data_IF_678185186284
#
_entry.id   IF_678185186284
#
_cell.length_a   1.000
_cell.length_b   1.000
_cell.length_c   1.000
_cell.angle_alpha   90.00
_cell.angle_beta   90.00
_cell.angle_gamma   90.00
#
_symmetry.space_group_name_H-M   'P 1'
#
loop_
_entity.id
_entity.type
_entity.pdbx_description
1 polymer ?
#
# COMPACT_ATOMS: atom_id res chain seq x y z
N UNK A 1 9.32 -17.89 50.54
CA UNK A 1 8.47 -19.12 49.71
C UNK A 1 8.39 -18.70 47.76
N UNK A 2 9.23 -19.52 47.38
CA UNK A 2 9.25 -19.25 46.06
C UNK A 2 8.09 -20.03 45.37
N UNK A 3 7.34 -19.99 44.52
CA UNK A 3 6.71 -20.96 43.69
C UNK A 3 6.86 -21.33 42.43
N UNK A 4 7.55 -22.49 41.99
CA UNK A 4 7.71 -22.94 40.47
C UNK A 4 7.23 -22.27 39.34
N UNK A 5 7.60 -21.75 38.34
CA UNK A 5 6.85 -21.13 36.93
C UNK A 5 7.18 -22.87 36.34
N UNK A 6 6.35 -23.39 36.32
CA UNK A 6 6.15 -24.47 35.08
C UNK A 6 5.71 -23.98 33.77
N UNK A 7 6.69 -25.24 33.09
CA UNK A 7 7.06 -24.97 31.35
C UNK A 7 5.94 -25.63 30.70
N UNK A 8 5.37 -24.53 30.03
CA UNK A 8 3.86 -25.14 29.05
C UNK A 8 3.90 -24.03 28.22
N UNK A 9 4.62 -24.05 27.23
CA UNK A 9 4.91 -23.15 25.64
C UNK A 9 5.86 -24.04 25.05
N UNK A 10 5.28 -25.63 24.96
CA UNK A 10 5.63 -26.09 23.67
C UNK A 10 4.75 -26.50 23.06
N UNK A 11 4.85 -26.04 21.64
CA UNK A 11 4.30 -26.90 20.61
C UNK A 11 2.98 -26.12 19.75
N UNK A 12 2.96 -25.16 18.94
CA UNK A 12 2.40 -24.48 17.99
C UNK A 12 3.69 -24.00 16.71
N UNK A 13 3.83 -25.64 16.19
CA UNK A 13 4.60 -24.80 15.21
C UNK A 13 3.29 -24.58 13.67
N UNK A 14 3.17 -23.31 13.45
CA UNK A 14 1.90 -23.08 12.68
C UNK A 14 2.92 -23.44 11.08
N UNK A 15 2.37 -24.70 10.47
CA UNK A 15 2.54 -25.18 9.14
C UNK A 15 1.11 -23.65 8.52
N UNK A 16 2.01 -22.62 7.98
CA UNK A 16 1.56 -21.98 6.96
C UNK A 16 2.22 -22.29 5.47
N UNK A 17 1.66 -22.89 4.44
CA UNK A 17 2.23 -23.43 3.38
C UNK A 17 2.31 -21.83 2.47
N UNK A 18 3.91 -21.22 2.32
CA UNK A 18 3.67 -19.95 1.60
C UNK A 18 4.65 -20.95 0.51
N UNK A 19 4.17 -20.49 -0.17
CA UNK A 19 4.73 -21.54 -1.60
C UNK A 19 6.09 -20.67 -1.85
N UNK A 20 7.06 -21.19 -1.66
CA UNK A 20 8.28 -20.77 -1.87
C UNK A 20 8.47 -21.03 -3.61
N UNK A 21 8.62 -19.87 -4.74
CA UNK A 21 9.20 -19.72 -5.47
C UNK A 21 10.50 -20.09 -5.64
N UNK A 22 11.30 -21.39 -5.98
CA UNK A 22 12.24 -21.57 -6.24
C UNK A 22 12.81 -20.97 -7.67
N UNK A 23 13.66 -19.37 -7.36
CA UNK A 23 14.21 -18.90 -8.58
C UNK A 23 15.91 -18.97 -8.80
N UNK A 24 16.11 -19.87 -9.47
CA UNK A 24 17.16 -20.55 -9.83
C UNK A 24 18.81 -19.65 -9.71
N UNK A 25 19.61 -20.69 -8.90
CA UNK A 25 21.19 -19.94 -8.00
C UNK A 25 21.71 -19.34 -9.31
N UNK A 26 21.68 -18.27 -8.94
CA UNK A 26 23.36 -17.62 -9.18
C UNK A 26 23.31 -15.92 -8.66
N UNK A 27 22.64 -15.92 -7.38
CA UNK A 27 22.99 -14.42 -6.84
C UNK A 27 22.71 -14.48 -5.25
N UNK A 28 23.36 -14.20 -4.18
CA UNK A 28 22.99 -14.28 -2.60
C UNK A 28 21.86 -13.28 -2.49
N UNK A 29 20.52 -12.86 -3.16
CA UNK A 29 19.43 -12.87 -2.94
C UNK A 29 18.53 -13.97 -2.21
N UNK A 30 18.57 -12.98 -0.69
CA UNK A 30 17.92 -14.34 0.33
C UNK A 30 16.29 -13.84 -0.20
N UNK A 31 15.55 -15.30 -0.20
CA UNK A 31 14.10 -15.31 -0.76
C UNK A 31 13.42 -14.15 -0.21
N UNK A 32 13.19 -12.83 -1.05
CA UNK A 32 12.33 -11.84 -0.99
C UNK A 32 11.25 -12.13 -0.91
N UNK A 33 10.38 -12.23 0.22
CA UNK A 33 8.74 -12.43 0.77
C UNK A 33 8.48 -11.14 -0.07
N UNK A 34 7.00 -12.17 -1.21
CA UNK A 34 6.80 -11.14 -2.25
C UNK A 34 5.06 -11.09 -2.16
N UNK A 35 4.55 -10.56 -2.28
CA UNK A 35 2.42 -10.66 -2.33
C UNK A 35 2.10 -10.27 -3.03
N UNK A 36 1.74 -11.05 -3.91
CA UNK A 36 1.06 -10.83 -4.90
C UNK A 36 -0.21 -9.76 -4.97
N UNK A 37 0.22 -8.96 -6.27
CA UNK A 37 -0.37 -7.61 -6.70
C UNK A 37 -2.23 -7.95 -6.06
N UNK A 38 -2.42 -8.97 -6.64
CA UNK A 38 -3.97 -9.12 -7.13
C UNK A 38 -4.40 -9.21 -8.80
N UNK A 39 -3.35 -8.31 -9.19
CA UNK A 39 -3.63 -8.44 -10.63
C UNK A 39 -2.49 -9.10 -11.29
N UNK A 40 -2.44 -10.62 -12.43
CA UNK A 40 -1.63 -11.38 -12.71
C UNK A 40 -0.68 -10.29 -14.01
N UNK A 41 -1.68 -9.19 -14.50
CA UNK A 41 -0.79 -8.47 -15.90
C UNK A 41 0.01 -7.39 -15.05
N UNK A 42 0.02 -7.24 -13.56
CA UNK A 42 1.14 -6.45 -13.04
C UNK A 42 2.35 -8.15 -12.48
N UNK A 43 1.76 -8.31 -11.74
CA UNK A 43 2.85 -9.22 -11.13
C UNK A 43 3.78 -10.19 -12.67
N UNK A 44 3.11 -10.23 -13.48
CA UNK A 44 3.93 -10.76 -14.68
C UNK A 44 5.03 -9.82 -14.96
N UNK A 45 5.10 -7.90 -14.92
CA UNK A 45 5.76 -7.28 -14.92
C UNK A 45 6.45 -6.81 -14.32
N UNK A 46 6.42 -7.14 -13.16
CA UNK A 46 7.34 -7.33 -11.62
C UNK A 46 8.29 -8.13 -11.50
N UNK A 47 9.62 -7.37 -11.59
CA UNK A 47 10.63 -8.25 -11.60
C UNK A 47 10.52 -9.58 -10.21
N UNK A 48 9.72 -9.25 -8.96
CA UNK A 48 10.09 -10.30 -8.22
C UNK A 48 8.27 -10.99 -8.00
N UNK A 49 7.46 -10.50 -9.05
CA UNK A 49 6.37 -11.37 -9.36
C UNK A 49 5.03 -10.69 -8.59
N UNK A 50 5.40 -9.83 -7.56
CA UNK A 50 4.56 -8.88 -6.43
C UNK A 50 4.72 -8.21 -5.61
N UNK A 51 4.51 -7.62 -4.85
CA UNK A 51 4.47 -6.16 -3.96
C UNK A 51 5.98 -6.69 -3.38
N UNK A 52 6.95 -6.04 -3.42
CA UNK A 52 8.19 -6.44 -2.32
C UNK A 52 7.78 -6.37 -0.42
N UNK A 53 8.11 -7.24 -0.47
CA UNK A 53 7.59 -6.88 1.27
C UNK A 53 9.07 -6.90 2.29
N UNK A 54 10.12 -6.67 1.67
CA UNK A 54 11.29 -5.88 2.24
C UNK A 54 11.54 -5.24 1.35
N UNK A 55 11.28 -3.97 2.29
CA UNK A 55 11.43 -2.40 1.92
C UNK A 55 10.02 -1.31 1.73
N UNK A 56 10.26 -0.38 1.06
CA UNK A 56 9.38 0.72 0.62
C UNK A 56 8.90 0.67 -0.79
N UNK A 57 7.80 0.66 -0.97
CA UNK A 57 6.92 0.95 -2.28
C UNK A 57 6.75 2.47 -2.32
N UNK A 58 7.08 3.32 -3.47
CA UNK A 58 7.24 4.59 -3.45
C UNK A 58 5.53 4.52 -4.49
N UNK A 59 4.74 5.38 -4.63
CA UNK A 59 3.87 5.60 -5.37
C UNK A 59 3.52 6.55 -5.90
N UNK A 60 3.97 7.70 -7.09
CA UNK A 60 3.93 8.77 -7.40
C UNK A 60 2.23 9.15 -8.30
N UNK A 61 1.68 9.94 -7.53
CA UNK A 61 0.44 10.41 -8.09
C UNK A 61 -0.17 11.72 -8.51
N UNK A 62 -0.70 11.97 -9.49
CA UNK A 62 -1.36 13.10 -9.12
C UNK A 62 -2.70 13.43 -8.72
N UNK A 63 -2.48 14.42 -7.77
CA UNK A 63 -3.47 14.89 -6.13
C UNK A 63 -2.91 14.11 -5.28
N UNK A 64 -4.59 12.93 -4.68
CA UNK A 64 -4.50 12.54 -3.69
C UNK A 64 -4.66 10.98 -3.60
N UNK A 65 -3.78 9.98 -4.29
CA UNK A 65 -2.97 8.97 -4.72
C UNK A 65 -4.25 8.11 -4.72
N UNK A 66 -5.38 8.39 -4.54
CA UNK A 66 -6.92 7.63 -4.26
C UNK A 66 -6.79 6.33 -5.75
N UNK A 67 -6.53 7.08 -6.63
CA UNK A 67 -6.39 5.70 -7.80
C UNK A 67 -5.72 4.98 -7.62
N UNK A 68 -4.48 5.06 -7.11
CA UNK A 68 -3.25 4.10 -6.40
C UNK A 68 -3.84 3.17 -5.87
N UNK A 69 -4.66 3.65 -4.74
CA UNK A 69 -5.40 2.74 -3.54
C UNK A 69 -5.75 1.67 -3.93
N UNK A 70 -6.86 1.61 -5.24
CA UNK A 70 -7.96 0.79 -5.71
C UNK A 70 -6.40 -0.50 -6.15
N UNK A 71 -5.14 -0.12 -6.31
CA UNK A 71 -4.29 -1.07 -6.74
C UNK A 71 -3.82 -2.08 -5.51
N UNK A 72 -4.11 -1.51 -4.14
CA UNK A 72 -3.99 -1.70 -3.02
C UNK A 72 -5.03 -2.82 -2.38
N UNK A 73 -6.20 -2.69 -2.54
CA UNK A 73 -7.45 -3.14 -2.10
C UNK A 73 -7.46 -4.90 -2.15
N UNK A 74 -6.57 -5.52 -3.28
CA UNK A 74 -6.56 -7.22 -3.76
C UNK A 74 -5.68 -7.58 -2.10
N UNK A 75 -4.86 -6.43 -2.06
CA UNK A 75 -3.69 -6.76 -1.10
C UNK A 75 -4.09 -6.88 0.62
N UNK A 76 -4.76 -5.38 0.74
CA UNK A 76 -5.40 -5.12 1.74
C UNK A 76 -6.50 -6.30 2.50
N UNK A 77 -7.25 -7.16 1.47
CA UNK A 77 -8.17 -7.66 1.22
C UNK A 77 -7.31 -9.19 2.17
N UNK A 78 -6.39 -9.54 1.44
CA UNK A 78 -5.50 -10.98 2.03
C UNK A 78 -4.58 -10.37 3.14
N UNK A 79 -4.55 -9.34 3.53
CA UNK A 79 -3.38 -8.68 4.57
C UNK A 79 -4.79 -8.41 5.76
N UNK A 80 -5.99 -8.38 6.07
CA UNK A 80 -7.22 -8.28 6.66
C UNK A 80 -7.40 -9.03 7.17
N UNK A 81 -7.24 -10.47 6.62
CA UNK A 81 -7.32 -11.64 7.34
C UNK A 81 -6.18 -12.24 8.26
N UNK A 82 -5.38 -11.31 8.53
CA UNK A 82 -4.21 -11.45 9.70
C UNK A 82 -4.59 -10.45 11.05
N UNK A 83 -3.99 -11.10 12.34
CA UNK A 83 -4.50 -10.58 13.43
C UNK A 83 -3.92 -9.06 13.84
N UNK A 84 -3.63 -8.10 12.31
CA UNK A 84 -2.72 -6.87 12.48
C UNK A 84 -3.54 -6.11 12.02
N UNK A 85 -2.75 -4.61 12.09
CA UNK A 85 -3.60 -3.72 11.79
C UNK A 85 -3.30 -3.13 10.63
N UNK A 86 -3.99 -2.28 10.16
CA UNK A 86 -3.55 -1.40 8.33
C UNK A 86 -3.50 -0.21 8.59
N UNK A 87 -2.55 0.45 8.74
CA UNK A 87 -2.21 1.47 9.07
C UNK A 87 -2.11 2.72 8.26
N UNK A 88 -2.87 3.57 8.18
CA UNK A 88 -2.93 4.76 6.43
C UNK A 88 -2.71 6.17 7.69
N UNK A 89 -1.33 6.51 7.45
CA UNK A 89 -0.73 7.85 7.93
C UNK A 89 -0.82 8.97 6.99
N UNK A 90 -1.67 10.04 7.38
CA UNK A 90 -2.09 11.40 6.69
C UNK A 90 -3.14 11.14 5.52
N UNK A 91 -4.17 10.24 5.64
CA UNK A 91 -4.86 9.94 4.27
C UNK A 91 -5.22 11.38 3.85
N UNK A 92 -5.18 11.33 2.76
CA UNK A 92 -6.32 12.82 1.74
C UNK A 92 -7.64 12.52 2.29
N UNK A 93 -8.58 11.29 2.31
CA UNK A 93 -9.71 11.28 2.58
C UNK A 93 -9.79 9.74 3.71
N UNK A 94 -10.76 10.35 4.36
CA UNK A 94 -11.09 9.13 5.47
C UNK A 94 -11.43 8.00 4.53
N UNK A 95 -11.16 6.42 4.52
CA UNK A 95 -11.21 5.45 4.48
C UNK A 95 -12.79 5.30 4.05
N UNK A 96 -13.31 4.68 2.75
CA UNK A 96 -15.02 4.64 3.33
C UNK A 96 -15.09 3.05 3.71
N UNK A 97 -15.45 3.12 5.23
CA UNK A 97 -15.75 2.22 6.14
C UNK A 97 -16.65 0.89 5.28
N UNK A 98 -17.51 1.64 4.82
CA UNK A 98 -18.68 0.38 4.17
C UNK A 98 -17.95 -0.52 3.36
N UNK A 99 -17.07 0.84 2.38
CA UNK A 99 -16.17 -0.70 0.95
C UNK A 99 -15.10 -1.57 1.65
N UNK A 100 -14.33 -1.26 2.90
CA UNK A 100 -13.66 -2.07 3.32
C UNK A 100 -14.62 -3.33 3.92
N UNK A 101 -15.22 -3.10 4.77
CA UNK A 101 -16.06 -3.97 5.27
C UNK A 101 -16.78 -5.05 3.75
N UNK A 102 -17.45 -4.47 2.51
CA UNK A 102 -17.86 -5.34 1.45
C UNK A 102 -16.58 -6.10 0.68
N UNK A 103 -15.38 -5.72 0.81
CA UNK A 103 -14.31 -6.33 0.96
C UNK A 103 -13.52 -7.24 1.62
N UNK A 104 -14.08 -7.66 2.57
CA UNK A 104 -13.74 -8.61 3.51
C UNK A 104 -12.47 -7.50 4.57
N UNK A 105 -12.71 -6.33 4.61
CA UNK A 105 -11.41 -5.79 5.80
C UNK A 105 -12.20 -5.42 6.40
N UNK A 106 -11.96 -5.90 7.80
CA UNK A 106 -12.22 -5.56 8.97
C UNK A 106 -11.87 -3.98 9.29
N UNK A 107 -12.83 -3.65 9.86
CA UNK A 107 -12.56 -2.10 9.97
C UNK A 107 -12.17 -1.63 11.45
N UNK A 108 -12.30 -2.84 12.54
CA UNK A 108 -11.60 -2.07 13.66
C UNK A 108 -10.65 -2.95 13.89
N UNK A 109 -9.47 -3.24 12.29
CA UNK A 109 -8.33 -3.68 12.52
C UNK A 109 -7.69 -2.30 11.23
N UNK A 110 -8.11 -1.22 10.86
CA UNK A 110 -7.98 -0.31 10.23
C UNK A 110 -7.19 1.00 11.19
N UNK A 111 -6.23 1.34 11.35
CA UNK A 111 -5.82 2.31 11.90
C UNK A 111 -5.28 3.61 11.14
N UNK A 112 -6.08 4.91 11.48
CA UNK A 112 -6.02 6.40 10.63
C UNK A 112 -5.43 7.03 11.83
N UNK A 113 -4.25 7.67 11.01
CA UNK A 113 -3.58 8.39 11.57
C UNK A 113 -3.12 10.31 11.01
N UNK A 114 -3.49 11.20 11.69
CA UNK A 114 -3.49 12.17 11.41
C UNK A 114 -2.48 13.27 11.92
N UNK A 115 -1.10 13.27 11.06
CA UNK A 115 -0.11 14.02 12.02
C UNK A 115 -0.31 15.40 11.71
N UNK A 116 0.49 16.33 12.56
CA UNK A 116 0.16 17.87 12.61
C UNK A 116 0.86 18.27 11.67
N UNK A 117 1.92 18.21 11.51
CA UNK A 117 3.28 18.20 10.88
C UNK A 117 4.06 17.24 9.79
N UNK A 118 5.17 17.54 9.05
CA UNK A 118 5.77 16.73 8.71
C UNK A 118 6.68 15.94 8.94
N UNK A 119 6.91 16.23 10.55
CA UNK A 119 8.06 15.42 11.24
C UNK A 119 7.25 14.38 12.23
N UNK A 120 6.29 14.96 12.83
CA UNK A 120 5.22 13.88 13.07
C UNK A 120 4.64 12.67 11.85
N UNK A 121 4.83 13.40 11.01
CA UNK A 121 4.13 12.18 9.77
C UNK A 121 5.58 11.03 9.14
N UNK A 122 6.79 11.83 9.22
CA UNK A 122 7.83 10.94 9.30
C UNK A 122 8.28 9.63 10.11
N UNK A 123 7.73 10.50 11.46
CA UNK A 123 7.57 9.65 12.69
C UNK A 123 6.85 8.38 12.64
N UNK A 124 5.54 8.92 12.26
CA UNK A 124 4.53 8.16 12.98
C UNK A 124 4.95 6.98 11.63
N UNK A 125 4.99 7.31 10.45
CA UNK A 125 4.88 6.12 9.12
C UNK A 125 6.54 5.24 9.50
N UNK A 126 7.20 5.89 10.44
CA UNK A 126 8.65 4.73 10.74
C UNK A 126 8.34 3.96 12.03
N UNK A 127 7.48 4.54 12.70
CA UNK A 127 7.00 3.60 14.07
C UNK A 127 6.47 2.72 13.51
N UNK A 128 5.17 3.00 12.93
CA UNK A 128 4.42 2.15 12.56
C UNK A 128 4.81 0.94 11.32
N UNK A 129 6.00 1.09 10.36
CA UNK A 129 6.55 0.27 10.04
C UNK A 129 7.55 -0.30 11.22
N UNK A 130 7.65 -0.23 12.15
CA UNK A 130 8.29 -1.03 13.24
C UNK A 130 8.02 -1.82 14.09
N UNK A 131 6.73 -1.24 14.91
CA UNK A 131 5.85 -1.67 15.67
C UNK A 131 5.36 -3.30 15.13
N UNK A 132 5.68 -4.09 14.28
CA UNK A 132 4.79 -5.62 13.69
C UNK A 132 3.92 -5.67 14.14
N UNK A 133 3.20 -4.61 14.60
CA UNK A 133 1.51 -5.07 14.60
C UNK A 133 0.83 -4.09 13.12
N UNK A 134 1.61 -3.92 12.62
CA UNK A 134 1.15 -3.14 11.22
C UNK A 134 1.14 -4.61 10.56
N UNK A 135 0.37 -4.96 9.69
CA UNK A 135 0.42 -6.21 8.17
C UNK A 135 1.32 -5.01 6.97
N UNK A 136 0.73 -3.61 7.14
CA UNK A 136 0.41 -2.34 5.70
C UNK A 136 0.66 -1.11 6.28
N UNK A 137 1.24 -0.82 6.01
CA UNK A 137 1.80 0.79 6.72
C UNK A 137 1.32 1.51 5.09
N UNK A 138 0.45 2.44 4.77
CA UNK A 138 -0.01 3.54 3.77
C UNK A 138 0.53 4.90 4.19
N UNK A 139 1.42 5.59 3.29
CA UNK A 139 1.65 6.97 3.57
C UNK A 139 1.65 7.90 3.10
N UNK A 140 0.58 8.95 3.12
CA UNK A 140 0.73 9.88 2.16
C UNK A 140 1.31 11.40 2.52
N UNK A 141 2.83 10.92 2.15
CA UNK A 141 3.83 12.47 2.02
C UNK A 141 3.46 13.77 1.56
N UNK A 142 2.45 13.32 0.36
CA UNK A 142 2.18 14.79 -0.15
C UNK A 142 3.37 15.47 -1.46
N UNK A 143 3.00 16.54 -1.48
CA UNK A 143 3.84 17.21 -2.66
C UNK A 143 5.04 18.01 -1.57
N UNK A 144 5.25 17.70 -0.56
CA UNK A 144 6.90 18.60 0.74
C UNK A 144 7.87 17.55 -0.14
N UNK A 145 9.03 18.47 -0.17
CA UNK A 145 10.27 17.97 -0.26
C UNK A 145 10.96 16.79 0.76
N UNK A 146 11.56 15.83 0.30
CA UNK A 146 11.92 15.02 1.80
C UNK A 146 13.35 14.70 0.62
N UNK A 147 14.05 14.39 1.83
CA UNK A 147 15.88 14.03 2.19
C UNK A 147 15.79 13.26 1.58
N UNK A 148 16.85 12.62 1.04
CA UNK A 148 17.56 10.78 0.75
C UNK A 148 17.63 10.20 2.22
N UNK A 149 17.82 10.86 2.68
CA UNK A 149 18.33 10.35 3.87
C UNK A 149 16.93 10.20 4.85
N UNK A 150 16.00 10.92 4.87
CA UNK A 150 14.42 11.02 5.73
C UNK A 150 14.13 9.64 4.79
N UNK A 151 13.83 9.69 3.78
CA UNK A 151 13.38 8.52 3.05
C UNK A 151 14.04 6.98 3.09
N UNK A 152 15.72 7.27 3.00
CA UNK A 152 16.20 5.75 3.47
C UNK A 152 15.87 5.44 5.13
N UNK A 153 15.55 6.19 6.04
CA UNK A 153 15.20 5.86 7.66
C UNK A 153 13.76 4.63 7.38
N UNK A 154 12.73 4.87 6.20
CA UNK A 154 11.63 4.75 5.96
C UNK A 154 12.24 3.30 5.32
N UNK A 155 12.51 2.95 4.42
CA UNK A 155 13.44 2.31 3.44
C UNK A 155 13.98 0.76 4.42
N UNK A 156 14.78 1.17 5.23
CA UNK A 156 15.50 1.09 6.29
C UNK A 156 14.72 -0.14 7.35
N UNK A 157 13.72 0.43 8.32
CA UNK A 157 12.89 0.14 8.70
C UNK A 157 11.75 -0.85 8.15
N UNK A 158 11.20 -0.32 6.44
CA UNK A 158 10.26 -1.70 6.51
C UNK A 158 11.94 -2.63 5.40
N UNK A 159 13.16 -2.73 5.51
CA UNK A 159 13.41 -4.07 5.15
C UNK A 159 13.83 -4.61 6.53
N UNK A 160 13.86 -4.17 7.60
CA UNK A 160 13.64 -5.16 8.91
C UNK A 160 12.52 -5.95 9.55
N UNK A 161 11.64 -5.20 9.21
CA UNK A 161 10.08 -5.87 9.41
C UNK A 161 9.16 -6.24 8.04
N UNK A 162 8.72 -7.24 8.77
CA UNK A 162 7.78 -7.94 8.17
C UNK A 162 6.46 -6.73 7.89
N UNK A 163 6.49 -5.74 7.14
CA UNK A 163 5.00 -4.85 7.21
C UNK A 163 5.76 -4.20 5.18
N UNK A 164 4.27 -4.65 4.81
CA UNK A 164 4.41 -3.96 3.18
C UNK A 164 3.91 -2.33 3.50
N UNK A 165 4.92 -2.05 3.08
CA UNK A 165 5.33 0.03 3.25
C UNK A 165 5.23 0.24 1.99
N UNK A 166 4.08 1.15 1.96
CA UNK A 166 3.77 2.03 0.83
C UNK A 166 3.72 3.43 1.50
N UNK A 167 4.33 4.21 -0.01
CA UNK A 167 4.45 6.07 0.61
C UNK A 167 4.16 6.28 -0.66
N UNK A 168 3.10 7.16 -0.82
CA UNK A 168 2.38 8.10 -1.94
C UNK A 168 2.78 9.27 -1.22
N UNK A 169 3.34 9.45 -2.92
CA UNK A 169 4.06 10.98 -3.44
C UNK A 169 3.49 11.86 -4.51
N UNK A 170 3.75 13.28 -4.59
CA UNK A 170 3.74 13.78 -5.45
C UNK A 170 4.24 13.58 -7.01
N UNK A 171 4.12 13.44 -7.93
CA UNK A 171 4.39 13.08 -9.83
C UNK A 171 5.69 13.46 -9.89
N UNK A 172 5.66 15.19 -8.93
CA UNK A 172 7.03 16.17 -9.67
C UNK A 172 8.28 15.26 -8.87
N UNK A 173 7.98 14.34 -7.47
CA UNK A 173 9.19 13.64 -7.20
C UNK A 173 9.85 12.62 -8.17
N UNK A 174 9.22 12.55 -9.27
CA UNK A 174 9.71 11.37 -10.54
C UNK A 174 11.50 11.60 -10.69
N UNK A 175 11.72 12.74 -10.54
CA UNK A 175 12.87 12.88 -11.32
C UNK A 175 14.14 13.22 -9.88
N UNK A 176 13.74 13.05 -8.78
CA UNK A 176 14.22 12.59 -7.45
C UNK A 176 14.67 11.35 -7.35
N UNK A 177 16.09 11.37 -6.53
CA UNK A 177 16.51 10.38 -6.11
C UNK A 177 16.36 9.26 -5.12
N UNK A 178 15.41 8.47 -5.19
CA UNK A 178 14.65 7.72 -4.13
C UNK A 178 15.67 6.08 -3.62
N UNK A 179 15.69 5.39 -2.62
CA UNK A 179 15.88 4.60 -1.71
C UNK A 179 15.16 3.36 -2.14
N UNK A 180 13.72 3.86 -2.46
CA UNK A 180 12.71 3.11 -2.42
C UNK A 180 12.77 1.02 -3.53
N UNK A 181 12.81 0.47 -3.17
CA UNK A 181 12.83 -0.92 -3.80
C UNK A 181 12.15 -0.94 -4.89
N UNK A 182 10.63 -0.74 -5.13
CA UNK A 182 9.74 -0.24 -6.03
C UNK A 182 9.66 0.95 -6.17
N UNK A 183 9.50 1.95 -7.45
CA UNK A 183 8.89 2.75 -7.55
C UNK A 183 7.60 2.82 -9.17
N UNK A 184 6.36 3.53 -8.75
CA UNK A 184 5.53 3.53 -9.65
C UNK A 184 5.31 4.60 -9.52
N UNK A 185 4.48 4.55 -11.13
CA UNK A 185 4.08 6.51 -11.57
C UNK A 185 2.56 5.86 -11.56
N UNK A 186 1.72 6.60 -11.37
CA UNK A 186 0.00 6.45 -11.84
C UNK A 186 0.39 7.55 -13.10
N UNK A 187 -0.85 6.82 -14.64
CA UNK A 187 -0.86 7.49 -15.37
C UNK A 187 -2.42 7.88 -15.49
N UNK A 188 -3.28 7.25 -14.64
CA UNK A 188 -4.72 7.80 -14.70
C UNK A 188 -5.65 6.30 -14.19
N UNK A 189 -6.21 6.25 -14.86
CA UNK A 189 -7.35 5.14 -14.47
C UNK A 189 -6.60 3.81 -15.23
N UNK A 190 -6.17 3.03 -14.11
CA UNK A 190 -5.78 1.46 -14.44
C UNK A 190 -4.70 1.72 -15.48
N UNK A 191 -3.73 2.59 -15.48
CA UNK A 191 -2.41 2.68 -15.97
C UNK A 191 -1.14 3.51 -15.19
N UNK A 192 -0.21 2.45 -15.21
CA UNK A 192 0.85 2.51 -14.38
C UNK A 192 2.53 2.47 -15.03
N UNK A 193 3.00 3.58 -14.52
CA UNK A 193 5.00 2.89 -15.27
C UNK A 193 5.51 2.24 -14.11
N UNK A 194 6.15 1.36 -14.09
CA UNK A 194 7.32 1.17 -13.10
C UNK A 194 8.39 1.76 -13.40
N UNK A 195 9.15 2.77 -12.74
CA UNK A 195 10.30 4.21 -12.96
C UNK A 195 11.44 3.48 -12.39
N UNK A 196 11.05 2.34 -11.40
CA UNK A 196 12.44 1.76 -10.60
C UNK A 196 11.68 0.77 -10.15
N UNK A 197 12.61 -0.66 -10.20
CA UNK A 197 12.57 -1.83 -9.67
C UNK A 197 13.88 -2.69 -9.13
N UNK A 198 14.03 -3.18 -8.21
CA UNK A 198 14.79 -3.72 -7.92
C UNK A 198 15.11 -5.46 -8.50
N UNK A 199 16.35 -5.82 -9.51
CA UNK A 199 16.35 -6.86 -10.10
C UNK A 199 15.64 -6.96 -11.58
N UNK A 200 14.90 -5.32 -11.83
CA UNK A 200 14.32 -5.63 -13.21
C UNK A 200 14.43 -3.89 -13.84
N UNK A 201 14.02 -3.77 -14.93
CA UNK A 201 13.82 -2.74 -15.37
C UNK A 201 12.34 -1.71 -15.46
N UNK A 202 13.25 -0.49 -15.82
CA UNK A 202 11.45 0.44 -16.07
C UNK A 202 10.95 -0.35 -17.06
N UNK A 203 9.74 0.08 -16.98
CA UNK A 203 8.38 -0.54 -17.97
C UNK A 203 7.51 0.91 -17.49
N UNK A 204 7.59 0.51 -19.09
CA UNK A 204 5.77 2.28 -19.18
C UNK A 204 4.55 1.54 -19.90
N UNK A 205 3.48 2.09 -19.16
CA UNK A 205 1.83 2.15 -20.23
C UNK A 205 1.96 0.35 -19.73
N UNK A 206 1.37 0.10 -18.44
CA UNK A 206 1.16 -0.99 -17.98
C UNK A 206 -0.38 -0.70 -17.77
N UNK A 207 -0.69 -1.25 -18.10
CA UNK A 207 -2.47 -1.40 -18.15
C UNK A 207 -2.95 -2.64 -17.27
N UNK A 208 -3.42 -2.19 -16.37
CA UNK A 208 -3.87 -3.26 -15.21
C UNK A 208 -5.17 -3.65 -15.45
N UNK A 209 -5.44 -5.14 -15.88
CA UNK A 209 -7.12 -5.64 -16.40
C UNK A 209 -7.60 -5.44 -14.90
N UNK A 210 -8.65 -5.34 -15.01
CA UNK A 210 -9.92 -5.95 -13.93
C UNK A 210 -9.81 -7.42 -13.64
N UNK A 211 -9.42 -7.55 -12.48
CA UNK A 211 -9.92 -9.44 -12.22
C UNK A 211 -11.12 -9.51 -12.29
N UNK A 212 -11.48 -10.81 -13.50
CA UNK A 212 -12.98 -11.23 -14.10
C UNK A 212 -14.02 -11.34 -12.74
N UNK A 213 -13.61 -11.43 -11.59
CA UNK A 213 -14.53 -11.26 -10.31
C UNK A 213 -14.58 -9.90 -9.51
N UNK A 214 -14.47 -9.00 -10.00
CA UNK A 214 -14.29 -7.30 -9.23
C UNK A 214 -15.52 -7.05 -10.61
N UNK A 215 -16.97 -6.62 -10.54
CA UNK A 215 -18.09 -5.97 -10.95
C UNK A 215 -17.35 -4.83 -11.86
N UNK A 216 -17.75 -4.86 -13.16
CA UNK A 216 -17.25 -4.18 -14.02
C UNK A 216 -17.61 -2.16 -13.80
N UNK A 217 -18.72 -2.47 -12.37
CA UNK A 217 -18.85 -0.74 -12.51
C UNK A 217 -17.76 -0.48 -11.36
N UNK A 218 -16.83 0.98 -12.24
CA UNK A 218 -16.36 1.78 -11.28
C UNK A 218 -16.74 2.21 -10.08
N UNK A 219 -15.43 2.00 -9.47
CA UNK A 219 -15.86 2.14 -7.38
C UNK A 219 -15.79 3.37 -7.50
N UNK A 220 -16.98 4.23 -6.61
CA UNK A 220 -17.05 5.77 -6.96
C UNK A 220 -15.95 6.68 -6.53
N UNK A 221 -14.48 5.84 -5.67
CA UNK A 221 -13.25 6.41 -5.88
C UNK A 221 -12.46 6.69 -7.48
N UNK A 222 -13.12 5.44 -8.34
CA UNK A 222 -12.48 5.56 -9.95
C UNK A 222 -13.23 6.42 -10.50
N UNK A 223 -13.92 6.86 -9.83
CA UNK A 223 -14.31 7.96 -10.97
C UNK A 223 -13.74 9.19 -10.89
N UNK A 224 -13.63 9.97 -12.02
CA UNK A 224 -13.07 11.30 -12.14
C UNK A 224 -13.57 11.92 -11.56
N UNK A 225 -13.09 13.32 -10.49
CA UNK A 225 -13.59 13.96 -9.76
C UNK A 225 -14.87 14.89 -10.71
N UNK A 226 -14.92 15.34 -12.06
CA UNK A 226 -15.39 16.01 -13.01
C UNK A 226 -16.93 15.48 -13.04
N UNK A 227 -17.15 14.14 -12.38
CA UNK A 227 -18.49 13.62 -12.77
C UNK A 227 -19.35 13.62 -11.97
N UNK A 228 -19.03 14.47 -10.73
CA UNK A 228 -20.08 15.53 -9.96
C UNK A 228 -20.10 16.44 -9.69
N UNK A 229 -21.02 16.64 -11.50
CA UNK A 229 -21.94 17.87 -11.92
C UNK A 229 -23.29 17.68 -10.57
N UNK A 230 -23.41 18.52 -9.27
CA UNK A 230 -24.12 18.59 -8.71
C UNK A 230 -25.60 19.34 -9.59
N UNK A 231 -26.79 18.37 -9.67
CA UNK A 231 -27.50 18.91 -10.24
C UNK A 231 -28.24 20.27 -10.29
N UNK A 232 -28.26 20.96 -11.30
CA UNK A 232 -28.69 22.68 -10.90
C UNK A 232 -30.21 22.45 -9.97
N UNK A 233 -29.98 22.49 -8.50
CA UNK A 233 -31.47 22.71 -8.59
C UNK A 233 -32.44 23.20 -8.99
N UNK A 234 -33.22 23.02 -9.78
CA UNK A 234 -34.44 24.33 -9.98
C UNK A 234 -35.21 24.72 -8.15
N UNK A 235 -35.15 25.54 -7.71
CA UNK A 235 -35.75 26.34 -7.04
C UNK A 235 -37.00 26.13 -7.14
N UNK A 236 -38.03 25.72 -6.37
CA UNK A 236 -39.10 25.50 -6.64
C UNK A 236 -39.64 27.37 -5.57
N UNK A 237 -39.89 28.17 -6.77
CA UNK A 237 -40.62 29.17 -6.16
C UNK A 237 -41.74 28.95 -5.18
N UNK A 238 -42.43 30.21 -3.94
CA UNK A 238 -43.20 29.40 -3.07
C UNK A 238 -44.05 30.18 -4.02
N UNK A 239 -45.50 29.75 -4.23
CA UNK A 239 -46.95 30.17 -4.38
C UNK A 239 -46.86 31.23 -3.14
N UNK A 240 -47.08 32.34 -3.60
CA UNK A 240 -48.55 33.19 -2.69
C UNK A 240 -49.38 32.85 -2.26
#
# INVERSE_FOLDING_TARGET
>A
CALPISDTWRGMESNHPLQTLQISANSDWHTLDVLPTGFDTLDNQLALGGWPMMGCIEFLTDGNGMGAMGLMLPTMEKLGTQPRWLAFIAPPNTPYAPLLAARGIPTEQVLIVHPKNREELLWATEQAIRSTTCSAVFSWLGAADYRYAELRRLQLAATENDTLSVVFRHREAAEEHTPACLRLRSRGYRRIDILKQRGGKPISDIVIEPDNDVPTQPQLWELPSETFRTPTGHYLTPVA
#
